data_IF_518318881241
#
_entry.id   IF_518318881241
#
_cell.length_a   1.000
_cell.length_b   1.000
_cell.length_c   1.000
_cell.angle_alpha   90.00
_cell.angle_beta   90.00
_cell.angle_gamma   90.00
#
_symmetry.space_group_name_H-M   'P 1'
#
loop_
_entity.id
_entity.type
_entity.pdbx_description
1 polymer ?
#
# COMPACT_ATOMS: atom_id res chain seq x y z
N UNK A 1 -1.37 9.31 -13.84
CA UNK A 1 -2.00 8.23 -12.92
C UNK A 1 -3.29 8.60 -12.34
N UNK A 2 -4.36 8.36 -12.14
CA UNK A 2 -5.78 8.22 -11.91
C UNK A 2 -5.37 7.92 -10.38
N UNK A 3 -6.27 8.78 -9.95
CA UNK A 3 -6.38 8.41 -8.73
C UNK A 3 -8.11 8.82 -7.93
N UNK A 4 -8.51 7.69 -7.17
CA UNK A 4 -10.11 7.31 -7.25
C UNK A 4 -9.66 7.28 -5.24
N UNK A 5 -10.15 8.26 -4.70
CA UNK A 5 -10.37 8.79 -3.55
C UNK A 5 -11.79 9.32 -2.91
N UNK A 6 -11.86 8.55 -1.26
CA UNK A 6 -12.82 9.36 -0.82
C UNK A 6 -14.35 8.49 -1.49
N UNK A 7 -14.59 7.06 -1.92
CA UNK A 7 -15.67 6.59 -2.71
C UNK A 7 -15.43 5.43 -2.64
N UNK A 8 -16.39 4.52 -2.03
CA UNK A 8 -16.50 3.18 -2.09
C UNK A 8 -16.98 2.52 -2.82
N UNK A 9 -17.49 3.78 -4.02
CA UNK A 9 -18.37 2.58 -5.38
C UNK A 9 -17.22 3.43 -6.63
N UNK A 10 -16.48 2.34 -6.90
CA UNK A 10 -15.95 3.07 -8.56
C UNK A 10 -15.97 1.25 -9.18
N UNK A 11 -15.01 1.34 -10.35
CA UNK A 11 -14.86 0.10 -11.25
C UNK A 11 -13.97 0.45 -12.01
N UNK A 12 -12.80 -0.10 -12.26
CA UNK A 12 -11.87 -0.51 -13.05
C UNK A 12 -12.29 -1.28 -14.24
N UNK A 13 -12.24 -0.95 -15.62
CA UNK A 13 -12.75 -1.08 -16.90
C UNK A 13 -11.33 -2.69 -17.11
N UNK A 14 -10.21 -2.13 -17.04
CA UNK A 14 -9.06 -2.67 -17.02
C UNK A 14 -8.56 -3.92 -16.30
N UNK A 15 -8.40 -5.22 -16.68
CA UNK A 15 -7.56 -6.45 -15.68
C UNK A 15 -6.22 -5.97 -15.23
N UNK A 16 -6.33 -5.60 -13.38
CA UNK A 16 -5.80 -4.85 -12.69
C UNK A 16 -4.56 -5.87 -12.27
N UNK A 17 -3.44 -5.45 -11.99
CA UNK A 17 -2.02 -5.68 -10.27
C UNK A 17 -2.17 -5.34 -10.03
N UNK A 18 -2.18 -5.62 -8.38
CA UNK A 18 -2.60 -4.87 -7.21
C UNK A 18 -1.51 -4.56 -6.63
N UNK A 19 -1.36 -3.85 -5.86
CA UNK A 19 0.06 -4.15 -4.46
C UNK A 19 -1.36 -3.48 -3.34
N UNK A 20 -1.05 -3.76 -2.21
CA UNK A 20 -2.18 -3.55 -1.56
C UNK A 20 -0.98 -3.23 -0.01
N UNK A 21 -1.17 -2.13 0.58
CA UNK A 21 -0.56 -1.49 1.62
C UNK A 21 -1.18 -0.39 2.17
N UNK A 22 0.01 0.40 3.14
CA UNK A 22 -0.11 1.39 3.83
C UNK A 22 0.75 2.62 3.11
N UNK A 23 1.64 1.64 2.47
CA UNK A 23 2.94 2.57 1.71
C UNK A 23 3.11 4.49 2.44
N UNK A 24 3.29 3.70 3.62
CA UNK A 24 4.31 4.69 4.28
C UNK A 24 5.69 5.22 4.07
N UNK A 25 6.31 6.17 3.74
CA UNK A 25 7.41 6.30 3.40
C UNK A 25 7.98 5.51 2.16
N UNK A 26 7.19 4.90 1.28
CA UNK A 26 7.35 4.02 -0.03
C UNK A 26 8.92 2.95 0.07
N UNK A 27 8.95 2.55 1.41
CA UNK A 27 10.45 2.15 1.57
C UNK A 27 11.13 0.79 0.85
N UNK A 28 11.73 0.37 0.92
CA UNK A 28 11.81 -1.13 -0.03
C UNK A 28 11.32 -2.09 -0.44
N UNK A 29 10.84 -2.56 0.76
CA UNK A 29 9.44 -3.68 1.00
C UNK A 29 8.71 -3.10 0.28
N UNK A 30 7.93 -1.67 0.22
CA UNK A 30 6.93 -1.42 -0.57
C UNK A 30 7.52 -1.38 -2.06
N UNK A 31 8.73 -0.86 -2.58
CA UNK A 31 9.04 -0.83 -3.58
C UNK A 31 8.74 -2.27 -4.37
N UNK A 32 9.18 -3.38 -3.62
CA UNK A 32 9.37 -4.62 -4.15
C UNK A 32 7.68 -5.27 -4.71
N UNK A 33 6.98 -4.68 -3.45
CA UNK A 33 5.67 -5.11 -4.17
C UNK A 33 5.17 -4.42 -5.41
N UNK A 34 5.62 -2.59 -5.42
CA UNK A 34 5.54 -2.16 -6.67
C UNK A 34 5.98 -2.80 -7.86
N UNK A 35 7.65 -3.10 -7.57
CA UNK A 35 8.17 -3.40 -9.24
C UNK A 35 7.18 -4.95 -9.67
N UNK A 36 6.81 -5.66 -8.43
CA UNK A 36 6.21 -6.75 -9.06
C UNK A 36 4.98 -6.40 -10.08
N UNK A 37 3.54 -5.42 -9.25
CA UNK A 37 2.89 -5.29 -9.95
C UNK A 37 2.98 -4.52 -11.56
N UNK A 38 4.13 -3.64 -11.57
CA UNK A 38 4.60 -2.82 -12.59
C UNK A 38 5.43 -4.01 -13.55
N UNK A 39 6.02 -5.33 -13.32
CA UNK A 39 6.86 -5.73 -13.58
C UNK A 39 5.65 -6.67 -14.88
N UNK A 40 3.71 -6.82 -14.42
CA UNK A 40 2.50 -7.20 -14.98
C UNK A 40 2.04 -6.50 -16.13
N UNK A 41 2.50 -4.94 -16.18
CA UNK A 41 2.15 -4.57 -17.25
C UNK A 41 2.67 -5.22 -18.78
N UNK A 42 3.76 -6.01 -18.68
CA UNK A 42 4.00 -7.01 -20.29
C UNK A 42 3.08 -7.74 -19.92
N UNK A 43 2.01 -7.85 -19.25
CA UNK A 43 1.21 -8.70 -20.10
C UNK A 43 -0.17 -7.91 -19.96
N UNK A 44 -0.37 -6.93 -20.31
CA UNK A 44 -1.66 -6.31 -20.46
C UNK A 44 -2.33 -5.65 -19.12
N UNK A 45 -1.84 -6.10 -18.04
CA UNK A 45 -2.40 -5.43 -16.79
C UNK A 45 -2.31 -3.95 -16.16
N UNK A 46 -3.10 -3.18 -16.00
CA UNK A 46 -2.71 -1.94 -15.21
C UNK A 46 -2.17 -2.31 -13.64
N UNK A 47 -1.71 -1.34 -13.66
CA UNK A 47 -0.30 -1.79 -12.24
C UNK A 47 -1.12 -0.39 -11.50
N UNK A 48 -1.84 -0.92 -10.05
CA UNK A 48 -2.66 -0.41 -9.22
C UNK A 48 -2.20 -0.82 -7.71
N UNK A 49 -2.08 0.48 -7.36
CA UNK A 49 -1.95 0.46 -6.37
C UNK A 49 -3.28 0.78 -5.24
N UNK A 50 -3.54 0.23 -4.11
CA UNK A 50 -4.66 0.10 -3.27
C UNK A 50 -4.11 0.47 -1.55
N UNK A 51 -4.55 1.84 -0.94
CA UNK A 51 -4.42 1.61 0.16
C UNK A 51 -5.48 2.69 1.10
N UNK A 52 -5.57 2.60 2.44
CA UNK A 52 -6.69 3.20 3.05
C UNK A 52 -6.38 4.44 3.42
N UNK A 53 -6.94 5.16 3.90
CA UNK A 53 -6.78 6.97 3.92
C UNK A 53 -8.94 6.88 4.90
N UNK A 54 -8.63 7.29 6.34
CA UNK A 54 -7.13 7.37 6.98
C UNK A 54 -6.50 5.73 7.07
N UNK A 55 -5.58 5.77 7.44
CA UNK A 55 -5.07 4.24 7.92
C UNK A 55 -5.30 3.90 9.02
N UNK A 56 -5.42 2.61 8.82
CA UNK A 56 -6.03 2.15 10.17
C UNK A 56 -5.70 2.13 11.64
N UNK A 57 -4.08 2.78 11.74
CA UNK A 57 -3.60 3.05 12.84
C UNK A 57 -4.06 4.70 13.53
N UNK A 58 -4.20 5.49 12.39
CA UNK A 58 -4.46 6.82 12.65
C UNK A 58 -6.93 6.37 13.08
N UNK A 59 -7.23 5.80 12.79
CA UNK A 59 -8.61 5.90 12.48
C UNK A 59 -8.84 5.01 13.93
N UNK A 60 -7.87 4.34 14.57
CA UNK A 60 -8.40 3.62 15.32
C UNK A 60 -7.70 4.18 16.93
N UNK A 61 -6.94 5.18 16.48
CA UNK A 61 -6.03 6.04 17.98
C UNK A 61 -5.02 5.45 18.07
N UNK A 62 -4.27 4.20 17.34
CA UNK A 62 -3.07 3.86 17.40
C UNK A 62 -1.44 4.83 17.25
N UNK A 63 -1.90 5.32 16.31
CA UNK A 63 -1.06 6.70 15.89
C UNK A 63 -0.99 8.17 15.64
N UNK A 64 -0.27 9.07 16.30
CA UNK A 64 -0.70 10.12 15.82
C UNK A 64 -0.22 11.09 14.99
N UNK A 65 -0.84 10.21 13.90
CA UNK A 65 -0.59 10.62 11.91
C UNK A 65 0.38 11.39 11.77
N UNK A 66 1.67 11.64 12.21
CA UNK A 66 3.25 11.61 11.64
C UNK A 66 3.34 10.05 11.06
N UNK A 67 2.99 10.51 9.12
CA UNK A 67 3.68 9.86 8.27
C UNK A 67 5.57 10.16 8.00
N UNK A 68 5.73 9.06 7.25
CA UNK A 68 6.97 9.47 6.80
C UNK A 68 7.00 10.23 5.31
N UNK A 69 5.89 10.17 4.65
CA UNK A 69 5.62 11.08 3.74
C UNK A 69 4.45 10.87 3.78
N UNK A 70 4.13 12.62 3.19
CA UNK A 70 2.85 13.08 2.93
C UNK A 70 1.85 12.82 1.80
N UNK A 71 0.45 12.98 1.90
CA UNK A 71 0.03 12.54 0.54
C UNK A 71 0.55 12.57 -0.70
N UNK A 72 0.96 13.75 -1.04
CA UNK A 72 0.77 14.38 -2.06
C UNK A 72 2.37 13.71 -2.88
N UNK A 73 3.50 13.48 -1.43
CA UNK A 73 4.59 12.81 -1.80
C UNK A 73 4.52 11.43 -2.45
N UNK A 74 3.76 10.89 -1.60
CA UNK A 74 3.43 9.08 -2.05
C UNK A 74 3.05 9.20 -3.34
N UNK A 75 1.73 9.87 -3.51
CA UNK A 75 1.19 10.39 -4.57
C UNK A 75 1.89 10.60 -6.15
N UNK A 76 2.63 11.60 -6.22
CA UNK A 76 4.06 11.99 -7.17
C UNK A 76 5.00 10.61 -7.22
N UNK A 77 5.18 10.42 -6.34
CA UNK A 77 6.08 9.05 -6.21
C UNK A 77 5.43 8.06 -7.52
N UNK A 78 4.13 7.56 -6.34
CA UNK A 78 3.19 6.64 -7.60
C UNK A 78 3.52 6.89 -9.13
N UNK A 79 2.85 8.18 -9.46
CA UNK A 79 3.27 8.84 -10.75
C UNK A 79 4.55 8.68 -11.31
N UNK A 80 5.70 8.93 -10.55
CA UNK A 80 7.22 8.76 -11.45
C UNK A 80 7.41 7.25 -11.77
N UNK A 81 6.84 6.42 -10.88
CA UNK A 81 7.15 4.87 -10.78
C UNK A 81 6.22 4.45 -12.01
N UNK A 82 5.14 4.90 -12.61
CA UNK A 82 4.60 4.76 -13.74
C UNK A 82 3.31 3.53 -13.48
N UNK A 83 2.88 4.16 -11.64
CA UNK A 83 1.60 3.58 -11.38
C UNK A 83 0.09 3.97 -12.32
N UNK A 84 -0.66 2.90 -12.30
CA UNK A 84 -1.53 3.52 -13.69
C UNK A 84 -2.92 3.98 -12.52
N UNK A 85 -3.23 3.46 -11.45
CA UNK A 85 -4.50 3.70 -10.77
C UNK A 85 -3.58 3.93 -9.40
N UNK A 86 -4.10 4.86 -8.40
CA UNK A 86 -3.85 4.82 -6.82
C UNK A 86 -5.46 4.80 -6.51
N UNK A 87 -5.48 3.77 -5.50
CA UNK A 87 -7.19 3.90 -4.79
C UNK A 87 -6.87 4.25 -3.74
N UNK A 88 -7.21 5.38 -2.76
CA UNK A 88 -6.83 6.02 -1.34
C UNK A 88 -8.61 5.38 -0.86
N UNK A 89 -8.54 4.51 -0.89
CA UNK A 89 -10.14 3.98 0.15
C UNK A 89 -10.35 4.83 1.27
N UNK A 90 -11.80 4.77 1.72
CA UNK A 90 -11.99 5.56 3.03
C UNK A 90 -12.09 4.50 3.60
N UNK A 91 -11.28 4.95 4.69
CA UNK A 91 -11.43 3.76 6.15
C UNK A 91 -12.21 4.53 7.00
N UNK A 92 -13.64 4.05 7.17
CA UNK A 92 -14.37 4.55 8.39
C UNK A 92 -14.93 3.29 9.01
N UNK A 93 -15.59 3.74 9.98
CA UNK A 93 -16.30 2.44 10.62
C UNK A 93 -16.48 1.26 10.18
N UNK A 94 -17.87 1.76 9.30
CA UNK A 94 -18.12 0.92 8.75
C UNK A 94 -17.42 0.30 7.44
N UNK A 95 -16.49 0.42 6.74
CA UNK A 95 -15.90 0.06 6.23
C UNK A 95 -14.49 -1.10 6.71
N UNK A 96 -14.21 -0.29 7.78
CA UNK A 96 -13.55 -1.23 8.52
C UNK A 96 -14.13 -2.69 9.04
N UNK A 97 -15.34 -2.64 9.26
CA UNK A 97 -16.32 -3.78 9.49
C UNK A 97 -16.81 -4.44 8.43
N UNK A 98 -15.62 -4.53 7.25
CA UNK A 98 -16.48 -5.48 6.06
C UNK A 98 -15.53 -6.59 6.10
N UNK A 99 -15.98 -7.97 6.07
CA UNK A 99 -15.29 -9.26 6.51
C UNK A 99 -14.67 -9.32 5.04
N UNK A 100 -13.56 -9.99 5.62
CA UNK A 100 -11.90 -10.00 4.74
C UNK A 100 -12.88 -10.61 3.19
N UNK A 101 -13.61 -11.81 3.61
CA UNK A 101 -14.18 -12.49 2.26
C UNK A 101 -14.96 -11.83 0.97
N UNK A 102 -15.69 -10.44 2.12
CA UNK A 102 -16.31 -9.86 0.87
C UNK A 102 -15.14 -8.59 0.17
N UNK A 103 -14.56 -8.56 1.06
CA UNK A 103 -13.15 -7.40 0.45
C UNK A 103 -12.79 -8.31 -0.43
N UNK A 104 -12.14 -9.04 -0.57
CA UNK A 104 -11.51 -10.01 -1.94
C UNK A 104 -12.33 -10.23 -3.18
N UNK A 105 -13.80 -10.10 -2.68
CA UNK A 105 -14.85 -10.64 -3.92
C UNK A 105 -14.79 -9.11 -4.56
N UNK A 106 -15.45 -8.38 -3.47
CA UNK A 106 -16.25 -7.15 -3.60
C UNK A 106 -15.33 -5.98 -4.23
N UNK A 107 -14.51 -6.12 -3.42
CA UNK A 107 -13.57 -4.47 -3.39
C UNK A 107 -12.31 -5.33 -4.43
N UNK A 108 -11.85 -6.11 -4.75
CA UNK A 108 -10.59 -6.86 -5.65
C UNK A 108 -11.39 -7.65 -6.72
N UNK A 109 -11.89 -8.38 -6.96
CA UNK A 109 -12.20 -9.20 -7.54
C UNK A 109 -13.35 -8.41 -8.73
N UNK A 110 -14.30 -7.70 -8.10
CA UNK A 110 -15.37 -7.18 -9.35
C UNK A 110 -15.10 -6.11 -9.37
N UNK A 111 -14.63 -4.92 -8.06
CA UNK A 111 -14.23 -3.43 -8.40
C UNK A 111 -13.42 -3.18 -9.01
N UNK A 112 -12.23 -3.43 -8.44
CA UNK A 112 -10.91 -3.30 -9.63
C UNK A 112 -10.41 -4.47 -10.40
N UNK A 113 -11.48 -5.34 -10.82
CA UNK A 113 -11.20 -5.93 -12.09
C UNK A 113 -9.86 -6.95 -12.06
N UNK A 114 -9.27 -7.36 -10.64
CA UNK A 114 -7.57 -8.10 -10.27
C UNK A 114 -8.01 -8.99 -10.78
N UNK A 115 -6.76 -9.44 -11.51
CA UNK A 115 -5.56 -10.71 -11.89
C UNK A 115 -4.71 -11.02 -11.04
N UNK A 116 -4.07 -10.22 -10.39
CA UNK A 116 -2.79 -10.28 -9.69
C UNK A 116 -2.80 -9.23 -8.50
N UNK A 117 -2.42 -10.34 -7.41
CA UNK A 117 -2.06 -9.42 -6.18
C UNK A 117 -0.71 -9.28 -5.69
N UNK A 118 -0.22 -8.53 -5.72
CA UNK A 118 1.59 -8.29 -4.83
C UNK A 118 1.22 -8.13 -3.27
N UNK A 119 1.57 -8.83 -2.55
CA UNK A 119 1.14 -8.84 -0.73
C UNK A 119 2.02 -8.76 0.01
N UNK A 120 2.30 -7.96 1.01
CA UNK A 120 3.13 -8.39 2.01
C UNK A 120 3.19 -9.41 3.26
N UNK A 121 3.96 -10.16 3.54
CA UNK A 121 3.40 -11.50 4.37
C UNK A 121 2.85 -11.03 5.78
N UNK A 122 2.84 -10.14 6.14
CA UNK A 122 2.34 -9.42 7.21
C UNK A 122 1.11 -8.19 6.56
N UNK A 123 0.58 -8.59 5.77
CA UNK A 123 -0.72 -8.22 4.74
C UNK A 123 -1.23 -8.23 5.82
N UNK A 124 -2.69 -7.72 6.55
CA UNK A 124 -3.86 -7.30 7.58
C UNK A 124 -4.99 -6.43 6.71
N UNK A 125 -5.66 -6.98 6.41
CA UNK A 125 -7.11 -6.38 5.97
C UNK A 125 -8.41 -6.61 6.57
N UNK A 126 -9.72 -5.96 6.34
CA UNK A 126 -10.86 -6.56 6.65
C UNK A 126 -10.97 -6.46 8.13
N UNK A 127 -12.47 -7.11 8.33
CA UNK A 127 -12.61 -6.86 10.37
C UNK A 127 -11.91 -7.38 10.87
N UNK A 128 -11.38 -6.44 11.70
CA UNK A 128 -10.12 -6.57 12.87
C UNK A 128 -9.48 -7.21 12.54
N UNK A 129 -9.01 -6.71 11.31
CA UNK A 129 -7.40 -7.02 10.42
C UNK A 129 -7.41 -9.10 10.33
N UNK A 130 -8.74 -9.34 10.21
CA UNK A 130 -8.43 -10.78 9.94
C UNK A 130 -8.06 -11.50 8.56
N UNK A 131 -8.13 -10.67 7.80
CA UNK A 131 -7.73 -11.03 6.44
C UNK A 131 -6.29 -11.15 6.50
N UNK A 132 -5.55 -11.68 5.76
CA UNK A 132 -4.57 -12.19 5.37
C UNK A 132 -3.90 -12.31 3.96
N UNK A 133 -2.25 -12.63 3.68
CA UNK A 133 -2.13 -12.58 2.48
C UNK A 133 -2.39 -14.62 2.47
N UNK A 134 -2.25 -15.39 3.20
CA UNK A 134 -2.71 -16.79 3.15
C UNK A 134 -4.54 -16.93 2.87
N UNK A 135 -5.34 -15.65 2.81
CA UNK A 135 -6.59 -16.00 3.12
C UNK A 135 -6.67 -15.32 1.68
N UNK A 136 -6.20 -14.64 0.90
CA UNK A 136 -6.16 -14.48 -0.44
C UNK A 136 -5.82 -15.15 -1.51
N UNK A 137 -4.20 -16.21 -1.09
CA UNK A 137 -4.02 -17.52 -1.77
C UNK A 137 -4.92 -18.43 -1.88
N UNK A 138 -6.02 -18.76 -0.30
CA UNK A 138 -6.96 -20.08 -1.13
C UNK A 138 -7.99 -19.50 -1.14
N UNK A 139 -8.54 -17.88 -1.71
CA UNK A 139 -10.13 -17.27 -2.29
C UNK A 139 -9.36 -17.38 -4.11
N UNK A 140 -8.49 -16.72 -4.31
CA UNK A 140 -7.71 -16.53 -5.43
C UNK A 140 -8.23 -17.33 -6.83
N UNK A 141 -7.53 -18.17 -6.83
CA UNK A 141 -8.12 -19.80 -8.19
C UNK A 141 -9.79 -19.36 -7.99
N UNK A 142 -10.93 -19.31 -7.21
CA UNK A 142 -12.11 -18.94 -6.86
C UNK A 142 -12.48 -17.07 -7.43
N UNK A 143 -11.91 -16.70 -7.80
CA UNK A 143 -12.10 -15.07 -7.57
C UNK A 143 -11.16 -14.99 -8.97
N UNK A 144 -10.71 -15.45 -9.66
CA UNK A 144 -9.95 -15.35 -10.85
C UNK A 144 -8.45 -14.71 -11.01
N UNK A 145 -7.93 -14.43 -9.88
CA UNK A 145 -6.28 -13.60 -9.59
C UNK A 145 -5.26 -14.81 -9.05
N UNK A 146 -4.24 -14.45 -9.34
CA UNK A 146 -2.89 -15.55 -8.39
C UNK A 146 -2.87 -14.04 -7.18
N UNK A 147 -2.16 -14.59 -6.06
CA UNK A 147 -1.79 -14.01 -4.79
C UNK A 147 0.03 -14.55 -5.09
N UNK A 148 0.56 -13.18 -4.82
CA UNK A 148 2.48 -13.36 -4.77
C UNK A 148 2.62 -12.50 -3.18
N UNK A 149 2.85 -13.07 -2.32
CA UNK A 149 3.50 -13.35 -1.11
C UNK A 149 4.77 -12.92 -1.31
N UNK A 150 4.95 -11.51 -0.59
CA UNK A 150 6.58 -10.90 -0.53
C UNK A 150 7.04 -10.63 0.73
N UNK A 151 7.85 -11.54 1.06
CA UNK A 151 8.97 -11.73 2.07
C UNK A 151 9.50 -10.01 2.45
N UNK A 152 9.72 -10.32 4.03
CA UNK A 152 10.42 -8.81 4.12
C UNK A 152 11.59 -8.85 3.95
N UNK A 153 11.75 -7.18 3.51
CA UNK A 153 13.35 -6.80 3.27
C UNK A 153 14.13 -7.16 4.38
N UNK A 154 15.35 -6.84 4.50
CA UNK A 154 16.46 -6.71 5.52
C UNK A 154 17.31 -5.99 4.89
N UNK A 155 17.99 -4.84 5.78
CA UNK A 155 18.87 -4.21 5.36
C UNK A 155 20.38 -4.03 6.58
N UNK A 156 21.15 -5.01 6.39
CA UNK A 156 22.24 -5.03 7.40
C UNK A 156 21.82 -5.82 8.58
N UNK A 157 21.17 -6.75 8.53
CA UNK A 157 20.08 -7.76 9.24
C UNK A 157 18.91 -7.32 9.92
N UNK A 158 18.48 -6.11 9.42
CA UNK A 158 17.40 -5.52 10.45
C UNK A 158 16.57 -5.15 9.06
N UNK A 159 15.08 -5.71 9.65
CA UNK A 159 13.79 -5.71 9.02
C UNK A 159 13.47 -4.29 8.74
N UNK A 160 12.85 -3.70 7.44
CA UNK A 160 12.83 -2.69 7.06
C UNK A 160 11.33 -2.56 7.23
N UNK A 161 10.62 -1.37 8.27
CA UNK A 161 9.36 -0.92 7.98
C UNK A 161 9.44 0.56 8.66
N UNK A 162 8.17 0.76 8.13
CA UNK A 162 7.83 2.01 8.65
C UNK A 162 7.80 2.79 9.86
N UNK A 163 7.78 1.80 10.67
CA UNK A 163 8.07 1.94 11.93
C UNK A 163 9.46 2.59 12.50
N UNK A 164 10.33 1.46 12.04
CA UNK A 164 12.10 1.36 12.23
C UNK A 164 12.41 3.05 11.75
N UNK A 165 12.20 2.89 10.47
CA UNK A 165 12.44 4.19 9.77
C UNK A 165 12.05 5.65 10.52
N UNK A 166 10.58 5.65 10.85
CA UNK A 166 10.37 6.65 11.46
C UNK A 166 11.42 6.93 12.82
N UNK A 167 11.88 5.69 13.47
CA UNK A 167 13.01 5.67 14.53
C UNK A 167 14.09 6.16 14.85
N UNK A 168 14.34 6.12 13.02
CA UNK A 168 15.80 6.60 12.90
C UNK A 168 15.91 7.79 12.22
N UNK A 169 14.12 8.33 11.74
CA UNK A 169 14.23 9.57 11.34
C UNK A 169 14.18 10.59 13.01
N UNK A 170 13.41 10.36 14.34
CA UNK A 170 13.68 11.02 14.90
C UNK A 170 14.83 10.97 15.78
N UNK A 171 15.81 9.86 15.65
CA UNK A 171 17.15 9.95 16.10
C UNK A 171 17.97 10.59 15.65
N UNK A 172 17.71 10.87 14.11
CA UNK A 172 18.38 12.03 13.55
C UNK A 172 19.58 11.14 12.50
N UNK A 173 18.80 9.86 12.70
CA UNK A 173 20.28 8.71 11.97
C UNK A 173 19.49 8.51 10.27
N UNK A 174 20.25 9.69 9.69
CA UNK A 174 19.23 9.77 8.59
C UNK A 174 20.22 9.28 7.11
N UNK A 175 21.28 8.80 6.98
CA UNK A 175 21.78 7.73 6.52
C UNK A 175 21.11 6.36 6.38
N UNK A 176 21.01 5.89 7.64
CA UNK A 176 20.41 4.36 7.88
C UNK A 176 19.32 4.47 7.16
N UNK A 177 18.23 5.71 7.69
CA UNK A 177 16.75 5.97 7.02
C UNK A 177 16.85 5.73 5.30
N UNK A 178 17.74 6.56 4.95
CA UNK A 178 17.97 6.48 3.40
C UNK A 178 18.15 5.15 2.62
N UNK A 179 19.39 4.66 3.58
CA UNK A 179 19.68 3.19 3.17
C UNK A 179 18.17 2.14 2.78
N UNK A 180 16.95 2.38 4.20
CA UNK A 180 15.84 1.47 4.11
C UNK A 180 15.00 2.20 3.20
N UNK A 181 14.99 3.39 2.97
CA UNK A 181 13.75 4.20 1.81
C UNK A 181 14.44 3.92 0.33
N UNK A 182 15.44 3.76 0.04
CA UNK A 182 16.09 3.45 -0.62
C UNK A 182 16.39 4.96 -2.34
N UNK A 183 16.17 6.02 -0.69
CA UNK A 183 16.27 7.22 -1.57
C UNK A 183 16.67 8.10 -0.52
N UNK A 184 16.84 9.11 -0.69
CA UNK A 184 17.11 10.62 -0.02
C UNK A 184 15.99 11.14 0.75
N UNK A 185 15.35 10.82 1.95
CA UNK A 185 14.72 11.74 2.72
C UNK A 185 14.51 13.12 2.76
N UNK A 186 13.45 13.40 2.02
CA UNK A 186 12.96 14.57 1.77
C UNK A 186 11.58 15.31 2.67
N UNK A 187 12.27 15.57 3.72
CA UNK A 187 11.51 16.22 5.01
C UNK A 187 11.01 17.39 4.07
N UNK A 188 9.86 17.68 3.50
CA UNK A 188 9.81 19.19 3.52
C UNK A 188 9.53 19.78 4.70
N UNK A 189 10.38 20.72 4.80
CA UNK A 189 10.34 22.33 5.87
C UNK A 189 8.99 23.10 5.33
N UNK A 190 8.38 23.16 5.16
CA UNK A 190 7.41 23.98 5.37
C UNK A 190 7.47 25.01 5.92
N UNK A 191 8.77 26.37 5.58
CA UNK A 191 8.61 27.44 6.29
C UNK A 191 7.69 27.80 5.78
N UNK A 192 6.45 28.43 7.17
CA UNK A 192 5.94 29.17 6.82
C UNK A 192 6.48 30.46 6.30
N UNK A 193 5.81 31.64 4.83
CA UNK A 193 6.28 32.75 5.08
C UNK A 193 5.43 33.17 5.99
N UNK A 194 6.62 33.97 7.25
CA UNK A 194 6.32 35.28 7.95
C UNK A 194 5.65 36.43 7.17
#
# INVERSE_FOLDING_TARGET
MEIIAGTTDFYLEKDTAVAIGKFDGVHLGHRRLLEEILGRKKYGLAACVFTFDPTPAVLFGLSDGKELTTREEKRRLFERLGIDTLIEFPLTKETAATEPERFATEILAKQMNTRFVAAGEDLSFGKNGAGNAELLERMAPHLGFCVQTIEKIEVNGIEVSSTYIRKLVEEGRMEEAEEMLGMPYTCLLYTSPS
#
